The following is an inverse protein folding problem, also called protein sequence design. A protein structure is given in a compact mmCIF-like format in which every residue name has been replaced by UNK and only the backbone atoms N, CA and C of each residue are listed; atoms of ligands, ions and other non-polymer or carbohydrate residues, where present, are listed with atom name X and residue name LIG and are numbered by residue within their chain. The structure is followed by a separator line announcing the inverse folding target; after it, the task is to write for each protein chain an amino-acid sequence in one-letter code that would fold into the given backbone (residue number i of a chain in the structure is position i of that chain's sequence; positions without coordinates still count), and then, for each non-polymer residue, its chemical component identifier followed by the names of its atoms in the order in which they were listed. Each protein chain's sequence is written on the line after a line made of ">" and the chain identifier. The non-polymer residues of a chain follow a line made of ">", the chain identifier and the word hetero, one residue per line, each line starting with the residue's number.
data_IF_971594555622
#
_entry.id   IF_971594555622
#
_cell.length_a   1.000
_cell.length_b   1.000
_cell.length_c   1.000
_cell.angle_alpha   90.00
_cell.angle_beta   90.00
_cell.angle_gamma   90.00
#
_symmetry.space_group_name_H-M   'P 1'
#
loop_
_entity.id
_entity.type
_entity.pdbx_description
1 polymer ?
#
# COMPACT_ATOMS: atom_id res chain seq x y z
N UNK A 1 41.66 -8.32 -54.09
CA UNK A 1 41.94 -8.14 -52.90
C UNK A 1 40.42 -7.74 -52.19
N UNK A 2 40.12 -8.51 -51.14
CA UNK A 2 38.78 -8.26 -50.73
C UNK A 2 38.88 -8.14 -49.21
N UNK A 3 39.15 -7.08 -48.80
CA UNK A 3 38.82 -6.20 -47.84
C UNK A 3 37.69 -6.74 -46.77
N UNK A 4 37.56 -7.87 -46.14
CA UNK A 4 36.66 -8.52 -44.86
C UNK A 4 36.39 -7.31 -43.82
N UNK A 5 35.30 -6.69 -43.99
CA UNK A 5 35.16 -5.29 -42.88
C UNK A 5 34.56 -5.80 -41.68
N UNK A 6 34.99 -6.58 -40.52
CA UNK A 6 35.16 -7.03 -39.16
C UNK A 6 33.85 -5.92 -38.64
N UNK A 7 32.63 -6.35 -38.72
CA UNK A 7 31.78 -5.16 -37.79
C UNK A 7 31.98 -5.48 -36.20
N UNK A 8 32.22 -4.51 -35.55
CA UNK A 8 32.60 -4.32 -34.40
C UNK A 8 31.05 -3.80 -33.53
N UNK A 9 30.58 -5.45 -33.16
CA UNK A 9 29.24 -5.46 -32.22
C UNK A 9 30.13 -4.57 -31.00
N UNK A 10 29.34 -3.30 -31.01
CA UNK A 10 29.63 -2.64 -29.70
C UNK A 10 28.59 -3.38 -28.27
N UNK A 11 29.12 -3.64 -27.35
CA UNK A 11 29.04 -4.26 -26.74
C UNK A 11 28.77 -3.07 -25.79
N UNK A 12 27.05 -3.14 -25.75
CA UNK A 12 26.22 -1.89 -24.85
C UNK A 12 26.93 -2.19 -23.15
N UNK A 13 27.84 -1.45 -22.54
CA UNK A 13 28.06 -1.73 -20.93
C UNK A 13 26.60 -1.65 -20.14
N UNK A 14 26.25 -2.11 -19.81
CA UNK A 14 25.32 -2.25 -18.56
C UNK A 14 25.64 -1.14 -17.77
N UNK A 15 25.15 0.27 -17.22
CA UNK A 15 25.85 1.00 -16.60
C UNK A 15 25.70 0.06 -15.19
N UNK A 16 26.29 0.96 -14.43
CA UNK A 16 26.40 -0.08 -12.52
C UNK A 16 25.35 0.52 -12.18
N UNK A 17 24.38 -0.73 -11.43
CA UNK A 17 23.54 -0.31 -10.43
C UNK A 17 23.85 1.05 -9.33
N UNK A 18 22.98 1.72 -9.73
CA UNK A 18 23.54 2.78 -8.41
C UNK A 18 22.21 2.48 -7.28
N UNK A 19 23.02 2.76 -6.48
CA UNK A 19 21.56 2.55 -5.03
C UNK A 19 20.95 4.21 -5.35
N UNK A 20 19.41 3.90 -5.13
CA UNK A 20 19.03 5.35 -4.96
C UNK A 20 19.03 5.77 -4.16
N UNK A 21 19.64 5.77 -2.58
CA UNK A 21 19.22 5.73 -1.04
C UNK A 21 20.83 5.33 -0.34
N UNK A 22 21.14 6.82 0.45
CA UNK A 22 21.95 6.33 1.33
C UNK A 22 22.11 5.25 1.98
N UNK A 23 23.05 5.02 2.56
CA UNK A 23 23.05 3.93 4.01
C UNK A 23 22.35 4.19 5.07
N UNK A 24 22.28 5.78 5.89
CA UNK A 24 21.29 5.99 6.52
C UNK A 24 20.17 6.24 6.21
N UNK A 25 19.62 6.11 4.96
CA UNK A 25 17.86 6.49 4.43
C UNK A 25 17.58 5.45 4.75
N UNK A 26 17.98 3.73 3.85
CA UNK A 26 18.15 2.86 3.72
C UNK A 26 17.99 1.69 5.43
N UNK A 27 18.62 2.25 6.06
CA UNK A 27 18.66 1.52 7.31
C UNK A 27 17.10 2.47 7.96
N UNK A 28 17.21 3.67 8.46
CA UNK A 28 16.16 4.34 8.50
C UNK A 28 14.55 4.01 8.10
N UNK A 29 14.53 3.58 6.93
CA UNK A 29 13.26 3.07 5.68
C UNK A 29 13.59 1.92 6.27
N UNK A 30 14.24 0.96 6.31
CA UNK A 30 13.82 -0.78 7.00
C UNK A 30 13.20 -0.74 8.07
N UNK A 31 13.81 0.32 8.97
CA UNK A 31 13.54 0.23 10.48
C UNK A 31 12.00 0.67 10.41
N UNK A 32 12.02 1.63 10.14
CA UNK A 32 10.63 2.40 10.12
C UNK A 32 9.44 1.57 9.91
N UNK A 33 9.74 0.75 8.46
CA UNK A 33 8.33 -0.23 7.82
C UNK A 33 8.44 -1.86 8.46
N UNK A 34 10.02 -1.81 9.29
CA UNK A 34 10.16 -3.16 10.33
C UNK A 34 9.16 -2.51 11.61
N UNK A 35 9.13 -1.68 12.14
CA UNK A 35 8.10 -1.39 13.00
C UNK A 35 7.03 -1.67 12.68
N UNK A 36 6.39 -0.70 11.81
CA UNK A 36 5.31 -1.35 11.46
C UNK A 36 5.11 -2.63 10.74
N UNK A 37 5.69 -3.53 10.46
CA UNK A 37 5.36 -4.86 10.27
C UNK A 37 4.78 -5.38 11.12
N UNK A 38 5.91 -5.02 12.71
CA UNK A 38 5.31 -5.81 14.03
C UNK A 38 3.68 -4.94 14.25
N UNK A 39 3.59 -3.87 14.05
CA UNK A 39 2.59 -3.61 14.55
C UNK A 39 1.19 -3.82 13.63
N UNK A 40 1.71 -3.92 12.81
CA UNK A 40 0.65 -4.69 11.72
C UNK A 40 -0.11 -6.69 12.17
N UNK A 41 1.35 -7.07 12.71
CA UNK A 41 0.88 -8.41 13.11
C UNK A 41 -0.15 -8.11 14.21
N UNK A 42 0.26 -7.42 15.34
CA UNK A 42 -0.37 -6.54 16.46
C UNK A 42 -1.39 -6.84 16.50
N UNK A 43 -1.95 -5.17 15.42
CA UNK A 43 -3.36 -4.39 15.34
C UNK A 43 -4.04 -6.05 14.47
N UNK A 44 -3.52 -6.58 13.90
CA UNK A 44 -4.09 -7.61 12.69
C UNK A 44 -4.95 -8.59 13.77
N UNK A 45 -3.98 -9.20 14.98
CA UNK A 45 -4.72 -10.02 16.40
C UNK A 45 -5.90 -9.46 16.73
N UNK A 46 -5.99 -8.14 16.84
CA UNK A 46 -6.87 -7.30 17.85
C UNK A 46 -7.55 -7.13 17.07
N UNK A 47 -7.97 -6.91 15.63
CA UNK A 47 -9.20 -6.46 14.58
C UNK A 47 -9.92 -8.26 14.96
N UNK A 48 -9.26 -9.07 14.35
CA UNK A 48 -9.38 -10.22 14.76
C UNK A 48 -10.31 -10.75 15.42
N UNK A 49 -10.01 -10.81 16.80
CA UNK A 49 -9.83 -11.14 18.28
C UNK A 49 -11.68 -9.72 18.28
N UNK A 50 -11.48 -9.06 18.15
CA UNK A 50 -12.49 -8.40 19.04
C UNK A 50 -13.54 -8.15 17.85
N UNK A 51 -13.79 -8.58 16.20
CA UNK A 51 -14.38 -8.81 15.21
C UNK A 51 -15.05 -10.45 15.42
N UNK A 52 -14.61 -11.33 16.05
CA UNK A 52 -15.10 -12.55 16.32
C UNK A 52 -15.59 -12.77 17.81
N UNK A 53 -15.22 -11.64 18.82
CA UNK A 53 -16.37 -11.08 19.19
C UNK A 53 -17.62 -10.35 19.45
N UNK A 54 -17.21 -9.32 19.29
CA UNK A 54 -18.38 -8.42 18.82
C UNK A 54 -19.41 -8.22 17.53
N UNK A 55 -19.15 -8.92 16.76
CA UNK A 55 -19.14 -9.07 14.94
C UNK A 55 -19.58 -10.46 14.74
N UNK A 56 -19.19 -11.03 13.57
CA UNK A 56 -20.18 -12.07 13.08
C UNK A 56 -18.43 -12.16 11.73
N UNK A 57 -18.50 -13.36 11.28
CA UNK A 57 -17.58 -14.24 10.01
C UNK A 57 -17.25 -13.27 9.25
N UNK A 58 -18.11 -12.14 8.65
CA UNK A 58 -17.48 -11.16 7.53
C UNK A 58 -16.50 -10.34 8.06
N UNK A 59 -16.95 -9.99 9.30
CA UNK A 59 -15.66 -8.71 9.90
C UNK A 59 -14.28 -9.36 9.92
N UNK A 60 -14.32 -10.32 10.72
CA UNK A 60 -13.06 -11.66 10.77
C UNK A 60 -12.76 -11.38 9.29
N UNK A 61 -13.14 -12.24 8.38
CA UNK A 61 -12.57 -12.60 7.40
C UNK A 61 -11.70 -11.01 6.72
N UNK A 62 -13.04 -9.90 6.33
CA UNK A 62 -12.26 -8.84 5.77
C UNK A 62 -11.41 -8.09 6.73
N UNK A 63 -11.63 -8.11 8.21
CA UNK A 63 -10.07 -7.68 9.55
C UNK A 63 -9.00 -8.01 8.70
N UNK A 64 -9.21 -9.58 8.50
CA UNK A 64 -7.97 -10.60 7.77
C UNK A 64 -7.16 -10.04 6.62
N UNK A 65 -8.24 -9.65 5.80
CA UNK A 65 -7.71 -9.20 4.54
C UNK A 65 -6.99 -7.89 4.53
N UNK A 66 -7.39 -6.83 5.18
CA UNK A 66 -6.71 -5.75 5.55
C UNK A 66 -5.63 -6.12 6.22
N UNK A 67 -5.43 -6.53 7.30
CA UNK A 67 -4.11 -7.26 8.56
C UNK A 67 -2.94 -7.51 7.19
N UNK A 68 -3.72 -8.69 6.39
CA UNK A 68 -2.94 -9.07 5.93
C UNK A 68 -1.87 -8.23 4.69
N UNK A 69 -2.71 -7.53 3.98
CA UNK A 69 -2.19 -6.53 3.24
C UNK A 69 -1.12 -5.46 4.17
N UNK A 70 -1.42 -5.01 5.27
CA UNK A 70 -0.48 -3.95 5.88
C UNK A 70 0.91 -5.07 6.42
N UNK A 71 0.61 -5.95 6.86
CA UNK A 71 1.94 -7.18 6.78
C UNK A 71 2.39 -7.47 5.98
N UNK A 72 2.18 -7.67 4.75
CA UNK A 72 2.97 -7.40 3.55
C UNK A 72 3.51 -6.46 3.04
N UNK A 73 2.70 -5.22 2.84
CA UNK A 73 3.38 -4.30 2.63
C UNK A 73 4.63 -4.12 3.45
N UNK A 74 4.56 -3.83 4.76
CA UNK A 74 5.51 -3.56 5.29
C UNK A 74 6.62 -4.43 5.45
N UNK A 75 6.34 -5.80 5.26
CA UNK A 75 7.69 -6.55 5.01
C UNK A 75 8.25 -6.68 3.89
N UNK A 76 7.27 -6.30 2.87
CA UNK A 76 8.09 -6.19 1.28
C UNK A 76 8.82 -4.90 1.42
N UNK A 77 8.46 -4.15 1.80
CA UNK A 77 9.46 -2.80 2.02
C UNK A 77 10.80 -3.02 2.85
N UNK A 78 10.27 -2.96 4.17
CA UNK A 78 11.40 -3.44 4.59
C UNK A 78 12.31 -3.87 4.32
N UNK A 79 12.66 -5.37 3.58
CA UNK A 79 13.00 -6.29 2.86
C UNK A 79 13.45 -5.54 1.70
N UNK A 80 12.92 -4.71 1.09
CA UNK A 80 13.54 -3.71 -0.04
C UNK A 80 14.79 -2.68 -0.02
N UNK A 81 14.47 -2.38 1.41
CA UNK A 81 15.15 -1.22 2.13
C UNK A 81 16.68 -2.04 2.93
N UNK A 82 16.39 -3.04 3.47
CA UNK A 82 17.39 -4.02 4.20
C UNK A 82 18.31 -4.75 3.53
N UNK A 83 18.13 -5.03 1.94
CA UNK A 83 18.50 -6.17 1.48
C UNK A 83 19.99 -5.19 0.66
N UNK A 84 21.07 -6.13 0.54
CA UNK A 84 21.86 -5.37 -0.31
C UNK A 84 22.18 -5.99 -1.30
N UNK A 85 21.78 -7.09 -1.69
CA UNK A 85 22.41 -8.01 -3.23
C UNK A 85 21.19 -6.88 -4.16
N UNK A 86 21.88 -6.99 -5.22
CA UNK A 86 21.14 -6.06 -6.51
C UNK A 86 20.50 -6.75 -6.91
N UNK A 87 20.08 -7.78 -7.30
CA UNK A 87 19.20 -8.47 -7.81
C UNK A 87 17.93 -9.14 -7.17
N UNK A 88 18.18 -9.51 -5.82
CA UNK A 88 17.23 -9.40 -4.30
C UNK A 88 16.13 -8.29 -4.90
N UNK A 89 17.25 -6.85 -4.62
CA UNK A 89 17.16 -5.45 -4.04
C UNK A 89 15.75 -5.60 -5.25
N UNK A 90 16.26 -5.53 -6.69
CA UNK A 90 15.52 -5.19 -7.67
C UNK A 90 14.02 -6.14 -7.74
N UNK A 91 13.92 -7.30 -7.41
CA UNK A 91 12.75 -8.06 -7.05
C UNK A 91 11.88 -7.01 -5.92
N UNK A 92 12.43 -7.16 -5.03
CA UNK A 92 12.00 -6.02 -3.67
C UNK A 92 11.07 -5.16 -4.11
N UNK A 93 12.17 -4.42 -4.65
CA UNK A 93 11.28 -3.09 -5.33
C UNK A 93 10.62 -3.30 -5.70
N UNK A 94 10.19 -4.09 -6.62
CA UNK A 94 8.82 -4.35 -7.90
C UNK A 94 7.70 -4.71 -6.34
N UNK A 95 7.94 -5.33 -5.77
CA UNK A 95 7.07 -6.14 -5.03
C UNK A 95 6.65 -4.69 -3.63
N UNK A 96 7.37 -4.24 -2.92
CA UNK A 96 7.06 -3.10 -2.50
C UNK A 96 6.40 -2.18 -3.00
N UNK A 97 6.33 -1.90 -4.23
CA UNK A 97 5.78 -0.92 -4.80
C UNK A 97 4.40 -1.68 -5.41
N UNK A 98 4.07 -2.91 -5.63
CA UNK A 98 3.04 -3.46 -5.66
C UNK A 98 2.28 -3.34 -4.88
N UNK A 99 2.57 -3.68 -3.57
CA UNK A 99 2.02 -3.97 -2.21
C UNK A 99 0.90 -2.63 -1.68
N UNK A 100 1.41 -0.97 -2.70
CA UNK A 100 0.46 -0.24 -2.10
C UNK A 100 -0.87 -0.39 -3.12
N UNK A 101 -0.77 -1.33 -4.01
CA UNK A 101 -2.09 -1.84 -4.19
C UNK A 101 -2.93 -2.26 -4.24
N UNK A 102 -2.65 -3.28 -3.23
CA UNK A 102 -2.72 -4.50 -2.44
C UNK A 102 -3.01 -3.70 -0.74
N UNK A 103 -2.25 -3.02 -0.17
CA UNK A 103 -2.99 -2.35 0.77
C UNK A 103 -4.55 -1.41 0.73
N UNK A 104 -4.65 -0.36 -0.62
CA UNK A 104 -5.75 0.01 -1.10
C UNK A 104 -6.83 -0.54 -1.29
N UNK A 105 -6.71 -1.97 -1.72
CA UNK A 105 -7.52 -2.75 -1.44
C UNK A 105 -8.05 -3.54 -0.63
N UNK A 106 -6.88 -3.74 0.18
CA UNK A 106 -7.50 -4.53 1.37
C UNK A 106 -8.19 -3.40 2.62
N UNK A 107 -7.72 -2.03 2.38
CA UNK A 107 -8.09 -1.31 3.00
C UNK A 107 -9.88 -1.61 3.06
N UNK A 108 -10.22 -1.04 1.77
CA UNK A 108 -11.36 -1.12 1.03
C UNK A 108 -12.24 -2.34 1.16
N UNK A 109 -11.67 -3.41 2.14
CA UNK A 109 -12.32 -4.37 1.82
C UNK A 109 -13.72 -4.61 3.01
N UNK A 110 -13.04 -4.27 4.41
CA UNK A 110 -14.14 -4.17 5.48
C UNK A 110 -14.93 -2.85 5.41
N UNK A 111 -14.78 -1.83 4.67
CA UNK A 111 -15.64 -0.89 4.37
C UNK A 111 -17.05 -0.99 3.22
N UNK A 112 -16.58 -1.87 2.36
CA UNK A 112 -17.21 -2.02 1.35
C UNK A 112 -18.15 -3.49 1.47
N UNK A 113 -17.84 -4.58 2.23
CA UNK A 113 -18.35 -5.45 2.41
C UNK A 113 -19.32 -5.50 3.79
N UNK A 114 -18.98 -5.00 4.93
CA UNK A 114 -19.32 -4.71 6.26
C UNK A 114 -20.11 -3.51 6.39
N UNK A 115 -19.87 -2.30 5.64
CA UNK A 115 -20.39 -0.86 5.86
C UNK A 115 -21.02 -0.28 5.28
N UNK A 116 -21.10 -1.11 3.62
CA UNK A 116 -22.01 -0.24 2.68
C UNK A 116 -23.35 -1.10 2.16
N UNK A 117 -24.54 0.10 2.44
CA UNK A 117 -25.64 -0.53 2.46
C UNK A 117 -26.45 -0.14 1.09
N UNK A 118 -26.74 -0.55 -0.56
CA UNK A 118 -27.53 -2.08 -0.30
C UNK A 118 -25.68 -2.88 -0.56
N UNK A 119 -25.97 -3.68 0.25
CA UNK A 119 -24.96 -5.10 -0.30
C UNK A 119 -24.13 -5.08 -1.41
N UNK A 120 -25.16 -4.86 -2.40
CA UNK A 120 -24.74 -5.32 -4.05
C UNK A 120 -23.57 -4.11 -4.47
N UNK A 121 -24.05 -2.84 -4.01
CA UNK A 121 -23.32 -1.94 -4.10
C UNK A 121 -21.74 -1.97 -3.77
N UNK A 122 -22.03 -2.54 -2.53
CA UNK A 122 -20.64 -2.80 -1.69
C UNK A 122 -19.90 -3.93 -2.38
N UNK A 123 -20.36 -4.71 -2.77
CA UNK A 123 -19.70 -5.24 -3.84
C UNK A 123 -19.54 -5.54 -5.25
N UNK A 124 -20.06 -4.68 -5.75
CA UNK A 124 -19.30 -3.37 -6.43
C UNK A 124 -18.31 -2.71 -7.01
N UNK A 125 -18.22 -1.98 -5.40
CA UNK A 125 -17.10 -0.98 -5.70
C UNK A 125 -15.80 -2.34 -4.81
N UNK A 126 -15.87 -3.48 -4.31
CA UNK A 126 -15.23 -4.08 -3.72
C UNK A 126 -14.59 -4.66 -5.28
N UNK A 127 -15.39 -5.11 -6.10
CA UNK A 127 -14.41 -5.45 -7.43
C UNK A 127 -14.35 -4.85 -8.16
N UNK A 128 -14.43 -3.18 -8.17
CA UNK A 128 -13.55 -2.23 -9.15
C UNK A 128 -12.31 -2.04 -8.04
N UNK A 129 -12.10 -2.02 -7.01
CA UNK A 129 -11.16 -2.07 -6.58
C UNK A 129 -10.27 -2.57 -6.65
N UNK A 130 -10.49 -3.91 -6.01
CA UNK A 130 -10.03 -5.50 -6.41
C UNK A 130 -9.19 -5.65 -8.12
N UNK A 131 -10.21 -5.25 -8.69
CA UNK A 131 -9.78 -5.34 -10.38
C UNK A 131 -8.70 -4.11 -10.75
N UNK A 132 -8.86 -2.96 -10.24
CA UNK A 132 -8.03 -1.91 -10.16
C UNK A 132 -6.86 -2.01 -9.89
N UNK A 133 -6.64 -2.67 -8.24
CA UNK A 133 -5.12 -3.22 -7.99
C UNK A 133 -4.21 -4.30 -8.98
N UNK A 134 -5.34 -5.52 -8.93
CA UNK A 134 -4.58 -6.32 -10.31
C UNK A 134 -3.97 -5.83 -11.36
N UNK A 135 -4.93 -5.00 -11.59
CA UNK A 135 -4.27 -4.33 -13.04
C UNK A 135 -3.14 -3.17 -13.22
N UNK A 136 -3.10 -2.75 -12.01
CA UNK A 136 -2.08 -1.95 -11.51
C UNK A 136 -0.92 -2.38 -11.30
N UNK A 137 -0.56 -3.97 -10.26
CA UNK A 137 0.23 -5.01 -9.63
C UNK A 137 0.97 -5.08 -11.42
N UNK A 138 -0.11 -5.38 -12.14
CA UNK A 138 0.63 -5.99 -13.72
C UNK A 138 1.20 -5.37 -14.20
N UNK A 139 0.43 -3.91 -14.50
CA UNK A 139 1.83 -2.90 -14.87
C UNK A 139 2.57 -2.59 -14.60
N UNK A 140 2.67 -2.14 -13.22
CA UNK A 140 4.04 -2.01 -12.40
C UNK A 140 5.47 -3.48 -12.43
N UNK A 141 4.71 -4.27 -12.41
CA UNK A 141 5.52 -5.46 -12.71
C UNK A 141 5.94 -5.65 -14.11
N UNK A 142 5.20 -5.37 -15.20
CA UNK A 142 6.01 -5.02 -16.62
C UNK A 142 6.90 -4.12 -16.46
N UNK A 143 6.79 -3.05 -16.10
CA UNK A 143 7.91 -2.01 -15.99
C UNK A 143 7.85 -0.72 -14.92
N UNK A 144 8.27 -1.08 -13.80
CA UNK A 144 7.96 -0.10 -12.41
C UNK A 144 8.68 1.30 -13.01
N UNK A 145 9.80 0.90 -13.94
CA UNK A 145 9.86 2.93 -14.12
C UNK A 145 9.32 3.54 -15.25
N UNK A 146 8.49 2.83 -15.97
CA UNK A 146 7.64 3.17 -17.23
C UNK A 146 6.42 3.79 -16.89
N UNK A 147 5.95 2.76 -15.70
CA UNK A 147 4.90 2.81 -15.11
C UNK A 147 4.25 3.76 -14.02
N UNK A 148 5.52 3.97 -13.18
CA UNK A 148 6.20 4.75 -12.05
C UNK A 148 4.96 6.22 -11.71
N UNK A 149 4.83 6.81 -12.75
CA UNK A 149 3.58 8.53 -12.83
C UNK A 149 2.31 7.70 -12.73
N UNK A 150 1.95 6.48 -13.42
CA UNK A 150 0.68 6.16 -13.76
C UNK A 150 0.26 5.24 -12.32
N UNK A 151 1.13 4.83 -12.21
CA UNK A 151 0.76 4.04 -10.54
C UNK A 151 0.44 5.04 -9.42
N UNK A 152 1.28 6.12 -9.38
CA UNK A 152 1.44 7.06 -7.81
C UNK A 152 0.10 7.65 -8.52
N UNK A 153 -0.24 8.07 -9.58
CA UNK A 153 -1.82 8.57 -9.73
C UNK A 153 -2.62 7.54 -9.33
N UNK A 154 -2.66 6.74 -9.97
CA UNK A 154 -3.96 5.75 -9.24
C UNK A 154 -4.09 5.03 -8.28
N UNK A 155 -2.70 5.16 -7.41
CA UNK A 155 -2.83 5.34 -5.71
C UNK A 155 -3.99 6.40 -5.22
N UNK A 156 -3.66 7.17 -5.90
CA UNK A 156 -3.99 8.61 -5.56
C UNK A 156 -5.59 8.24 -5.69
N UNK A 157 -5.80 8.04 -6.76
CA UNK A 157 -7.55 8.08 -7.90
C UNK A 157 -8.23 7.14 -6.84
N UNK A 158 -7.07 5.53 -6.90
CA UNK A 158 -7.91 4.40 -5.71
C UNK A 158 -7.99 4.94 -4.52
N UNK A 159 -7.17 5.71 -3.62
CA UNK A 159 -7.27 5.96 -2.31
C UNK A 159 -8.76 7.02 -2.39
N UNK A 160 -8.50 7.94 -3.43
CA UNK A 160 -10.27 9.01 -2.66
C UNK A 160 -11.54 8.35 -3.74
N UNK A 161 -11.67 7.19 -4.06
CA UNK A 161 -12.94 7.11 -4.62
C UNK A 161 -13.74 6.57 -3.88
N UNK A 162 -13.82 6.49 -2.67
CA UNK A 162 -14.71 6.32 -1.30
C UNK A 162 -15.39 7.46 -1.44
N UNK A 163 -14.64 8.41 -1.83
CA UNK A 163 -15.86 9.74 -1.86
C UNK A 163 -17.11 9.52 -2.77
N UNK A 164 -16.99 8.87 -3.60
CA UNK A 164 -18.47 8.07 -3.79
C UNK A 164 -19.30 7.81 -3.67
N UNK A 165 -19.04 6.61 -2.51
CA UNK A 165 -19.34 5.90 -1.43
C UNK A 165 -19.90 6.89 0.08
N UNK A 166 -19.52 8.12 0.25
CA UNK A 166 -19.33 8.67 0.94
C UNK A 166 -20.71 9.30 2.04
N UNK A 167 -21.64 8.74 1.34
CA UNK A 167 -22.96 8.64 1.56
C UNK A 167 -23.18 7.56 2.37
N UNK A 168 -23.57 6.83 1.89
CA UNK A 168 -23.67 5.54 2.21
C UNK A 168 -22.29 4.81 3.51
N UNK A 169 -21.45 5.30 3.71
CA UNK A 169 -20.10 4.86 4.13
C UNK A 169 -20.60 5.48 5.64
N UNK A 170 -20.81 6.95 5.76
CA UNK A 170 -21.38 7.69 6.48
C UNK A 170 -22.52 7.04 7.43
N UNK A 171 -23.89 6.61 6.66
CA UNK A 171 -24.71 5.86 7.12
C UNK A 171 -24.63 4.18 7.50
N UNK A 172 -23.33 3.60 7.40
CA UNK A 172 -22.93 2.28 8.16
C UNK A 172 -21.58 2.48 8.36
N UNK A 173 -21.23 2.84 8.99
CA UNK A 173 -20.24 3.21 10.18
C UNK A 173 -19.92 4.38 11.25
N UNK A 174 -19.94 4.21 12.29
CA UNK A 174 -19.38 5.14 13.62
C UNK A 174 -18.96 6.30 12.80
N UNK A 175 -19.16 7.48 13.19
CA UNK A 175 -18.39 8.24 12.95
C UNK A 175 -16.95 8.80 13.27
N UNK A 176 -16.50 8.34 14.51
CA UNK A 176 -14.61 8.06 14.63
C UNK A 176 -14.69 7.78 13.89
N UNK A 177 -14.74 6.13 13.02
CA UNK A 177 -14.20 5.23 12.15
C UNK A 177 -14.00 6.49 10.78
N UNK A 178 -15.32 6.87 10.11
CA UNK A 178 -14.99 8.15 9.11
C UNK A 178 -14.04 9.38 9.14
N UNK A 179 -14.09 9.81 10.16
CA UNK A 179 -12.96 10.65 10.26
C UNK A 179 -11.62 10.17 10.78
N UNK A 180 -11.17 9.09 10.92
CA UNK A 180 -10.11 8.08 10.96
C UNK A 180 -9.97 7.77 9.43
N UNK A 181 -10.39 7.48 8.79
CA UNK A 181 -10.44 6.99 7.72
C UNK A 181 -10.05 8.41 6.78
N UNK A 182 -10.99 9.21 6.97
CA UNK A 182 -10.48 10.42 5.77
C UNK A 182 -8.95 11.39 6.50
N UNK A 183 -8.66 11.15 7.73
CA UNK A 183 -7.01 11.78 8.14
C UNK A 183 -6.33 11.06 7.87
N UNK A 184 -6.68 9.76 7.69
CA UNK A 184 -5.15 8.66 6.97
C UNK A 184 -5.47 8.83 5.54
N UNK A 185 -6.32 9.21 4.97
CA UNK A 185 -6.57 9.84 3.50
C UNK A 185 -5.45 11.31 3.47
N UNK A 186 -5.46 11.89 4.12
CA UNK A 186 -5.32 12.88 3.72
C UNK A 186 -3.46 12.53 4.09
N UNK A 187 -3.20 11.86 5.39
CA UNK A 187 -1.74 11.76 5.71
C UNK A 187 -1.41 11.23 4.79
N UNK A 188 -2.35 9.99 4.14
CA UNK A 188 -1.09 8.97 2.58
C UNK A 188 -0.69 10.46 1.46
N UNK A 189 -1.94 11.29 0.98
CA UNK A 189 -1.91 12.43 -0.02
C UNK A 189 -0.59 13.37 0.46
N UNK A 190 -0.95 13.73 1.62
CA UNK A 190 0.25 14.72 2.29
C UNK A 190 1.83 13.74 1.88
N UNK A 191 2.22 12.85 2.01
CA UNK A 191 3.17 11.85 2.16
C UNK A 191 3.49 11.83 0.68
N UNK A 192 2.80 11.58 -0.68
CA UNK A 192 3.05 11.39 -1.69
C UNK A 192 3.37 13.09 -2.38
N UNK A 193 3.58 14.05 -1.89
CA UNK A 193 4.36 15.22 -1.56
C UNK A 193 5.80 14.60 -1.58
N UNK A 194 6.37 14.05 -0.49
CA UNK A 194 7.55 14.23 -0.43
C UNK A 194 7.91 12.22 -1.17
N UNK A 195 7.39 11.43 -1.91
CA UNK A 195 7.27 10.45 -2.23
C UNK A 195 7.39 11.21 -3.91
N UNK A 196 7.51 11.59 -4.51
CA UNK A 196 7.73 12.50 -5.74
C UNK A 196 8.71 12.98 -6.12
N UNK A 197 9.43 13.79 -5.10
CA UNK A 197 10.38 14.64 -5.00
C UNK A 197 11.65 13.38 -4.09
N UNK A 198 11.03 12.99 -4.46
CA UNK A 198 12.47 11.43 -3.97
C UNK A 198 14.26 11.23 -3.85
N UNK A 199 14.91 12.50 -4.65
CA UNK A 199 15.96 13.20 -5.00
C UNK A 199 16.25 14.04 -3.75
N UNK A 200 15.76 14.47 -3.10
CA UNK A 200 15.87 15.11 -2.21
C UNK A 200 15.95 14.32 -0.76
N UNK A 201 17.43 14.44 -0.45
CA UNK A 201 17.80 13.55 1.11
C UNK A 201 16.72 13.20 1.68
N UNK A 202 16.39 12.20 2.23
CA UNK A 202 15.45 11.87 3.43
C UNK A 202 14.10 11.53 2.88
N UNK A 203 13.75 12.39 1.97
CA UNK A 203 11.98 12.43 1.39
C UNK A 203 11.46 11.23 1.42
N UNK A 204 12.38 10.45 0.93
CA UNK A 204 11.86 9.00 0.94
C UNK A 204 11.24 8.64 2.21
N UNK A 205 12.56 8.66 3.30
CA UNK A 205 12.60 8.39 4.65
C UNK A 205 11.02 9.21 5.42
N UNK A 206 11.16 10.47 5.05
CA UNK A 206 9.64 11.39 5.60
C UNK A 206 7.97 10.56 5.04
N UNK A 207 8.39 10.15 3.65
CA UNK A 207 7.16 9.38 3.22
C UNK A 207 7.18 8.49 3.94
N UNK A 208 8.15 7.19 4.58
CA UNK A 208 7.34 6.22 4.99
C UNK A 208 6.93 6.42 6.82
N UNK A 209 7.50 7.96 7.35
CA UNK A 209 6.29 8.05 8.67
C UNK A 209 4.92 8.67 8.02
N UNK A 210 4.94 8.85 6.78
CA UNK A 210 3.48 9.30 6.56
C UNK A 210 2.61 8.03 6.06
N UNK A 211 3.23 7.08 5.56
CA UNK A 211 3.09 5.88 5.62
C UNK A 211 2.09 5.26 6.11
N UNK A 212 3.06 5.30 7.48
CA UNK A 212 2.79 4.66 8.92
C UNK A 212 1.48 4.94 9.49
N UNK A 213 1.80 6.66 9.76
CA UNK A 213 0.73 7.48 10.14
C UNK A 213 -0.59 7.60 9.41
N UNK A 214 -0.81 7.33 8.21
CA UNK A 214 -1.64 6.79 7.26
C UNK A 214 -2.60 5.55 7.73
N UNK A 215 -1.17 4.61 7.66
CA UNK A 215 -2.11 2.98 8.05
C UNK A 215 -2.50 3.10 9.74
N UNK A 216 -1.87 3.56 10.82
CA UNK A 216 -2.53 3.43 11.77
C UNK A 216 -3.87 4.72 11.92
N UNK A 217 -3.71 5.25 11.44
CA UNK A 217 -5.49 5.87 11.46
C UNK A 217 -6.59 5.10 10.51
N UNK A 218 -6.13 4.13 9.70
CA UNK A 218 -7.05 3.31 8.61
C UNK A 218 -7.34 2.16 9.78
N UNK A 219 -6.31 1.75 10.50
CA UNK A 219 -6.13 0.72 11.45
C UNK A 219 -7.48 1.40 12.39
N UNK A 220 -7.27 2.54 13.18
CA UNK A 220 -8.49 2.79 14.38
C UNK A 220 -9.60 2.56 13.70
N UNK A 221 -9.78 3.26 12.19
CA UNK A 221 -11.00 3.65 11.65
C UNK A 221 -11.38 1.94 11.37
N UNK A 222 -10.35 0.84 10.77
CA UNK A 222 -11.51 -0.34 10.79
C UNK A 222 -11.96 -1.03 11.72
N UNK A 223 -11.07 -0.87 12.92
CA UNK A 223 -11.21 -1.54 14.52
C UNK A 223 -12.38 -1.14 14.79
N UNK A 224 -12.84 0.63 14.95
CA UNK A 224 -13.93 0.49 15.00
C UNK A 224 -15.17 0.60 14.42
N UNK A 225 -14.91 0.09 13.01
CA UNK A 225 -16.02 0.14 11.99
C UNK A 225 -16.21 -1.15 12.41
N UNK A 226 -15.73 -2.26 12.29
CA UNK A 226 -15.84 -4.07 12.42
C UNK A 226 -15.48 -4.29 13.59
N UNK A 227 -14.88 -4.27 14.42
CA UNK A 227 -14.03 -4.57 15.90
C UNK A 227 -14.78 -4.55 16.85
N UNK A 228 -15.70 -3.38 17.38
CA UNK A 228 -16.63 -2.72 18.04
C UNK A 228 -17.64 -3.23 18.19
N UNK A 229 -18.51 -3.32 19.28
CA UNK A 229 -20.19 -3.79 19.04
C UNK A 229 -20.72 -2.86 18.62
N UNK A 230 -21.88 -3.60 18.28
CA UNK A 230 -22.98 -2.09 17.32
C UNK A 230 -23.45 -1.35 18.38
N UNK A 231 -23.76 0.07 18.74
CA UNK A 231 -24.57 0.68 19.58
C UNK A 231 -25.84 0.51 19.03
#
# INVERSE_FOLDING_TARGET
>A
MSETSVSETAVTEKKPYQKPYTVGEEIFNSVTHGVGALLSIAGTVLVIVFAAINRGPMEVVTGSLFGASLIILYTMSTLYHALTNPTAKKVFQILDHNTIFLLIAGTYTPYTLCCIKPVWLGWTIFGCIWGAAVLGIVFSSISLEKFRKLSTFCYILMGWGIIFAIKPLKDGMPKFSLIMLVLGGVLYSLGCIFYVKKSIKYFHSIWHIFVVGGSLLHWFSVFWAIGMPVE
#
